data_IF_161199599956
#
_entry.id   IF_161199599956
#
_cell.length_a   1.000
_cell.length_b   1.000
_cell.length_c   1.000
_cell.angle_alpha   90.00
_cell.angle_beta   90.00
_cell.angle_gamma   90.00
#
_symmetry.space_group_name_H-M   'P 1'
#
loop_
_entity.id
_entity.type
_entity.pdbx_description
1 polymer ?
#
# COMPACT_ATOMS: atom_id res chain seq x y z
N UNK A 1 0.71 -12.83 -4.74
CA UNK A 1 -0.12 -12.70 -4.09
C UNK A 1 -0.94 -14.00 -4.21
N UNK A 2 -1.18 -15.26 -3.13
CA UNK A 2 -2.02 -16.13 -3.23
C UNK A 2 -3.08 -16.00 -2.84
N UNK A 3 -3.95 -16.99 -3.51
CA UNK A 3 -5.15 -17.58 -3.41
C UNK A 3 -6.09 -18.44 -2.66
N UNK A 4 -6.59 -18.83 -1.75
CA UNK A 4 -6.88 -19.94 -1.53
C UNK A 4 -8.31 -20.20 -1.05
N UNK A 5 -8.72 -21.16 -1.85
CA UNK A 5 -10.43 -21.44 -1.88
C UNK A 5 -10.90 -22.54 -0.48
N UNK A 6 -11.76 -21.25 -0.04
CA UNK A 6 -12.35 -22.09 1.35
C UNK A 6 -14.00 -22.50 1.13
N UNK A 7 -14.28 -23.02 2.09
CA UNK A 7 -16.15 -22.90 1.70
C UNK A 7 -16.88 -21.77 1.57
N UNK A 8 -16.42 -20.50 1.96
CA UNK A 8 -17.46 -19.39 1.90
C UNK A 8 -16.34 -18.39 0.38
N UNK A 9 -15.77 -19.39 -0.27
CA UNK A 9 -15.26 -18.27 -1.80
C UNK A 9 -13.47 -18.29 -1.61
N UNK A 10 -13.04 -17.54 -2.45
CA UNK A 10 -11.31 -17.66 -2.63
C UNK A 10 -10.95 -16.12 -1.68
N UNK A 11 -10.42 -16.70 -0.84
CA UNK A 11 -9.30 -15.68 -0.29
C UNK A 11 -8.42 -14.98 -0.74
N UNK A 12 -7.29 -13.62 -0.65
CA UNK A 12 -6.76 -12.97 -1.10
C UNK A 12 -5.19 -13.05 0.10
N UNK A 13 -4.26 -13.15 -0.52
CA UNK A 13 -3.09 -12.87 0.97
C UNK A 13 -2.04 -12.13 0.29
N UNK A 14 -1.49 -11.42 0.73
CA UNK A 14 0.40 -10.93 0.30
C UNK A 14 1.36 -11.64 0.90
N UNK A 15 2.07 -12.20 0.07
CA UNK A 15 3.13 -13.37 0.32
C UNK A 15 4.33 -12.72 -0.23
N UNK A 16 5.63 -12.51 0.26
CA UNK A 16 7.14 -12.27 0.08
C UNK A 16 7.49 -13.74 -0.16
N UNK A 17 8.04 -13.96 -1.66
CA UNK A 17 8.36 -15.31 -1.62
C UNK A 17 9.97 -15.03 -1.97
N UNK A 18 11.10 -15.87 -1.81
CA UNK A 18 12.66 -15.65 -2.38
C UNK A 18 12.08 -16.45 -3.67
N UNK A 19 12.99 -15.71 -4.52
CA UNK A 19 13.03 -16.51 -6.48
C UNK A 19 13.53 -17.93 -6.18
N UNK A 20 14.58 -18.08 -5.76
CA UNK A 20 15.62 -19.36 -5.97
C UNK A 20 15.25 -20.27 -4.47
N UNK A 21 14.78 -20.10 -3.56
CA UNK A 21 14.32 -21.15 -2.38
C UNK A 21 13.38 -20.86 -2.06
N UNK A 22 13.09 -22.23 -1.14
CA UNK A 22 11.95 -22.36 -0.79
C UNK A 22 11.70 -21.72 0.43
N UNK A 23 11.64 -20.33 0.76
CA UNK A 23 11.73 -19.13 1.74
C UNK A 23 10.43 -18.27 1.45
N UNK A 24 9.48 -18.39 2.21
CA UNK A 24 8.36 -17.40 2.47
C UNK A 24 8.22 -16.63 3.84
N UNK A 25 7.71 -15.43 3.46
CA UNK A 25 7.25 -14.56 4.44
C UNK A 25 5.65 -14.51 4.12
N UNK A 26 4.62 -14.03 5.25
CA UNK A 26 3.24 -14.02 4.81
C UNK A 26 3.15 -12.82 5.64
N UNK A 27 2.42 -12.05 4.99
CA UNK A 27 2.46 -10.48 5.45
C UNK A 27 1.29 -10.91 6.65
N UNK A 28 0.41 -12.07 6.43
CA UNK A 28 -0.86 -11.97 7.12
C UNK A 28 -0.98 -11.03 8.85
N UNK A 29 -0.03 -10.44 9.63
CA UNK A 29 -0.27 -10.18 10.83
C UNK A 29 -0.37 -8.16 10.15
N UNK A 30 -0.01 -8.24 9.07
CA UNK A 30 -0.07 -6.59 8.93
C UNK A 30 -1.62 -6.69 8.45
N UNK A 31 -2.37 -7.86 6.99
CA UNK A 31 -3.40 -7.94 7.02
C UNK A 31 -4.09 -9.42 6.63
N UNK A 32 -4.92 -9.60 7.29
CA UNK A 32 -5.69 -11.13 7.12
C UNK A 32 -6.15 -11.32 5.92
N UNK A 33 -6.04 -12.41 5.14
CA UNK A 33 -6.49 -12.84 3.91
C UNK A 33 -8.00 -12.65 3.44
N UNK A 34 -7.97 -11.59 2.91
CA UNK A 34 -9.51 -10.90 2.41
C UNK A 34 -9.85 -11.40 1.07
N UNK A 35 -11.33 -11.66 1.36
CA UNK A 35 -12.53 -11.53 -0.10
C UNK A 35 -12.79 -11.25 -1.54
N UNK A 36 -11.85 -9.80 -1.22
CA UNK A 36 -11.43 -8.72 -1.78
C UNK A 36 -9.83 -8.52 -2.31
N UNK A 37 -9.54 -9.13 -3.82
CA UNK A 37 -7.98 -8.89 -4.49
C UNK A 37 -7.30 -7.72 -4.10
N UNK A 38 -7.69 -6.59 -4.21
CA UNK A 38 -7.49 -5.08 -4.46
C UNK A 38 -6.61 -5.07 -2.81
N UNK A 39 -7.46 -5.46 -1.77
CA UNK A 39 -6.83 -5.08 -0.69
C UNK A 39 -5.22 -5.86 -0.40
N UNK A 40 -4.83 -6.83 -0.60
CA UNK A 40 -3.47 -7.36 -0.71
C UNK A 40 -2.59 -6.52 -1.70
N UNK A 41 -3.29 -5.99 -2.78
CA UNK A 41 -2.58 -4.78 -3.80
C UNK A 41 -2.43 -3.54 -2.98
N UNK A 42 -3.45 -2.68 -2.66
CA UNK A 42 -2.84 -1.73 -1.96
C UNK A 42 -2.17 -1.86 -0.93
N UNK A 43 -2.06 -2.88 -0.14
CA UNK A 43 -0.71 -3.21 1.00
C UNK A 43 0.27 -3.34 0.32
N UNK A 44 0.46 -4.01 -0.50
CA UNK A 44 1.85 -4.20 -1.99
C UNK A 44 1.91 -2.20 -2.30
N UNK A 45 0.90 -1.97 -2.69
CA UNK A 45 1.49 -0.60 -2.84
C UNK A 45 1.89 0.65 -1.80
N UNK A 46 1.24 -0.05 -0.92
CA UNK A 46 1.19 0.64 0.78
C UNK A 46 3.07 0.47 1.11
N UNK A 47 3.13 -0.72 0.96
CA UNK A 47 5.06 -1.41 1.37
C UNK A 47 5.92 -0.46 0.19
N UNK A 48 5.29 -0.55 -0.83
CA UNK A 48 6.56 -0.05 -2.05
C UNK A 48 6.77 1.83 -1.84
N UNK A 49 5.55 2.04 -1.73
CA UNK A 49 5.97 3.63 -1.42
C UNK A 49 6.43 4.24 -0.52
N UNK A 50 6.07 3.57 1.09
CA UNK A 50 7.05 4.10 2.11
C UNK A 50 8.96 3.15 1.98
N UNK A 51 8.78 2.31 1.24
CA UNK A 51 10.33 1.92 1.31
C UNK A 51 11.27 3.08 0.10
N UNK A 52 10.32 3.25 -0.75
CA UNK A 52 10.67 4.26 -1.70
C UNK A 52 10.98 6.11 -1.26
N UNK A 53 12.34 6.02 -1.32
CA UNK A 53 13.25 7.12 -0.84
C UNK A 53 12.86 8.46 -1.55
N UNK A 54 12.49 8.10 -2.99
CA UNK A 54 12.72 9.33 -3.61
C UNK A 54 11.73 9.87 -2.94
N UNK A 55 10.01 9.50 -3.14
CA UNK A 55 9.00 10.12 -2.75
C UNK A 55 8.61 10.51 -1.41
N UNK A 56 7.95 11.23 -1.00
CA UNK A 56 7.41 11.76 0.64
C UNK A 56 6.34 10.24 0.97
N UNK A 57 6.67 9.85 2.14
CA UNK A 57 6.30 9.10 2.92
C UNK A 57 4.80 8.87 2.76
N UNK A 58 4.01 7.71 3.35
CA UNK A 58 2.64 7.68 2.53
C UNK A 58 1.97 8.60 4.13
N UNK A 59 0.78 9.50 2.85
CA UNK A 59 -0.26 10.56 3.98
C UNK A 59 -1.18 9.39 4.34
N UNK A 60 -0.65 9.24 5.87
CA UNK A 60 -1.77 8.53 6.62
C UNK A 60 -1.38 9.48 8.57
N UNK A 61 -2.48 9.48 8.65
CA UNK A 61 -2.86 9.60 10.46
C UNK A 61 -1.37 9.71 11.08
N UNK A 62 -0.91 8.26 11.38
CA UNK A 62 -0.16 7.79 12.06
C UNK A 62 1.04 8.32 11.57
N UNK A 63 1.60 8.30 10.57
CA UNK A 63 3.08 9.17 10.25
C UNK A 63 2.94 11.18 10.06
N UNK A 64 1.60 11.37 10.10
CA UNK A 64 1.71 13.23 10.44
C UNK A 64 2.72 13.57 11.61
N UNK A 65 2.76 12.85 12.73
CA UNK A 65 3.97 13.68 13.55
C UNK A 65 5.53 13.57 12.97
N UNK A 66 5.69 12.88 12.49
CA UNK A 66 7.43 11.92 11.71
C UNK A 66 7.52 13.07 10.34
N UNK A 67 6.27 13.53 9.60
CA UNK A 67 6.51 14.00 8.49
C UNK A 67 7.69 15.03 8.11
N UNK A 68 7.67 15.85 9.46
CA UNK A 68 8.72 16.99 9.14
C UNK A 68 10.50 16.65 9.51
N UNK A 69 10.41 15.08 9.91
CA UNK A 69 11.64 14.79 10.25
C UNK A 69 12.12 14.03 8.92
N UNK A 70 11.34 13.81 7.67
CA UNK A 70 11.73 13.55 5.99
C UNK A 70 11.96 14.64 5.46
N UNK A 71 13.22 14.64 4.69
CA UNK A 71 13.46 15.75 4.17
C UNK A 71 13.15 15.71 2.68
N UNK A 72 12.95 14.63 2.24
CA UNK A 72 11.81 14.17 1.02
C UNK A 72 10.23 14.27 1.07
N UNK A 73 9.57 14.46 1.94
CA UNK A 73 8.37 14.68 2.51
C UNK A 73 8.21 16.06 2.82
N UNK A 74 9.01 17.04 3.52
CA UNK A 74 9.07 18.18 4.51
C UNK A 74 9.34 19.25 2.84
N UNK A 75 10.24 18.83 2.09
CA UNK A 75 10.42 19.62 0.71
C UNK A 75 8.66 19.58 -0.06
N UNK A 76 8.57 18.15 -0.31
CA UNK A 76 7.27 18.18 -0.81
C UNK A 76 5.99 19.05 -0.05
N UNK A 77 5.73 18.91 1.07
CA UNK A 77 4.52 19.40 2.26
C UNK A 77 5.35 20.51 1.39
N UNK A 78 6.10 21.32 2.00
CA UNK A 78 6.32 23.10 1.26
C UNK A 78 5.92 23.38 0.47
N UNK A 79 6.44 22.79 -0.39
CA UNK A 79 6.12 23.11 -1.90
C UNK A 79 4.40 23.28 -2.49
N UNK A 80 3.94 22.16 -1.89
CA UNK A 80 2.40 22.39 -1.50
C UNK A 80 1.50 22.69 -0.61
N UNK A 81 1.89 23.66 0.26
CA UNK A 81 1.56 24.17 1.61
C UNK A 81 0.77 23.62 2.19
N UNK A 82 1.06 22.39 2.44
CA UNK A 82 0.64 21.35 3.15
C UNK A 82 0.10 22.25 4.84
N UNK A 83 -1.03 21.49 5.26
CA UNK A 83 -1.15 21.75 7.01
C UNK A 83 -0.20 20.80 7.49
N UNK A 84 0.49 21.13 8.18
CA UNK A 84 1.15 19.90 9.24
C UNK A 84 0.51 19.81 10.05
N UNK A 85 -0.77 19.83 10.63
CA UNK A 85 -1.87 19.15 11.55
C UNK A 85 -3.43 18.94 10.74
N UNK A 86 -2.88 18.48 9.54
CA UNK A 86 -3.93 18.11 8.57
C UNK A 86 -5.01 16.70 9.13
N UNK A 87 -4.51 15.78 9.56
CA UNK A 87 -5.16 14.63 10.33
C UNK A 87 -5.53 15.11 11.48
N UNK A 88 -4.80 15.65 12.27
CA UNK A 88 -5.22 16.06 13.79
C UNK A 88 -6.43 17.20 13.74
N UNK A 89 -6.29 18.10 12.94
CA UNK A 89 -7.49 18.91 12.92
C UNK A 89 -8.87 19.11 12.31
N UNK A 90 -8.50 17.36 11.83
CA UNK A 90 -9.94 17.67 10.42
C UNK A 90 -10.88 17.33 11.54
N UNK A 91 -12.01 17.12 11.19
CA UNK A 91 -13.72 16.93 11.81
C UNK A 91 -13.99 15.80 11.84
N UNK A 92 -14.59 14.73 11.76
CA UNK A 92 -15.20 13.65 12.15
C UNK A 92 -15.71 13.18 10.91
N UNK A 93 -16.42 14.35 10.34
CA UNK A 93 -17.24 13.80 8.81
C UNK A 93 -16.02 14.17 7.42
N UNK A 94 -15.14 15.19 8.22
CA UNK A 94 -14.14 15.11 6.61
C UNK A 94 -13.56 14.03 6.88
N UNK A 95 -12.80 13.48 7.86
CA UNK A 95 -12.32 12.41 7.94
C UNK A 95 -12.92 11.27 7.14
N UNK A 96 -14.36 11.28 7.75
CA UNK A 96 -14.93 9.96 7.10
C UNK A 96 -14.84 9.90 5.71
N UNK A 97 -15.32 11.23 5.17
CA UNK A 97 -15.04 11.11 3.15
C UNK A 97 -13.44 11.19 3.00
N UNK A 98 -12.70 11.34 3.46
CA UNK A 98 -11.17 10.93 3.59
C UNK A 98 -11.25 9.11 3.27
N UNK A 99 -11.67 8.72 4.44
CA UNK A 99 -11.22 7.52 4.27
C UNK A 99 -12.24 7.09 3.06
N UNK A 100 -13.78 7.22 3.07
CA UNK A 100 -14.61 6.46 1.90
C UNK A 100 -13.47 6.97 0.65
N UNK A 101 -13.28 7.93 0.24
CA UNK A 101 -12.38 8.39 -0.64
C UNK A 101 -10.80 7.57 -0.74
N UNK A 102 -10.36 7.34 0.49
CA UNK A 102 -9.39 6.44 0.60
C UNK A 102 -9.82 4.49 -0.43
N UNK A 103 -10.65 4.29 0.37
CA UNK A 103 -11.31 3.32 0.03
C UNK A 103 -11.72 3.16 -1.31
N UNK A 104 -12.40 4.38 -2.11
CA UNK A 104 -12.64 4.27 -3.77
C UNK A 104 -11.28 3.64 -4.45
N UNK A 105 -10.35 4.55 -3.50
CA UNK A 105 -9.13 4.26 -4.76
C UNK A 105 -8.51 2.91 -4.41
N UNK A 106 -8.46 2.46 -3.08
CA UNK A 106 -8.41 0.93 -2.76
C UNK A 106 -9.07 0.00 -4.22
N UNK A 107 -10.50 0.01 -4.11
CA UNK A 107 -11.48 -0.39 -4.65
C UNK A 107 -11.26 -0.17 -6.54
N UNK A 108 -10.47 0.59 -7.31
CA UNK A 108 -9.62 1.28 -8.37
C UNK A 108 -8.51 0.90 -8.91
N UNK A 109 -8.18 0.11 -7.65
CA UNK A 109 -6.62 -0.42 -7.88
C UNK A 109 -6.34 -1.40 -9.06
N UNK A 110 -5.71 -1.32 -10.07
CA UNK A 110 -5.63 -2.17 -11.40
C UNK A 110 -3.98 -2.63 -11.48
N UNK A 111 -3.44 -3.18 -10.11
CA UNK A 111 -2.00 -3.66 -9.73
C UNK A 111 -1.42 -4.86 -11.13
N UNK A 112 -2.39 -5.48 -11.59
CA UNK A 112 -2.55 -6.75 -12.23
C UNK A 112 -2.01 -5.95 -13.64
N UNK A 113 -2.62 -4.99 -13.89
CA UNK A 113 -2.34 -4.46 -15.72
C UNK A 113 -0.85 -3.45 -15.33
N UNK A 114 0.24 -3.55 -13.98
CA UNK A 114 1.13 -2.91 -14.00
C UNK A 114 2.32 -3.92 -14.88
N UNK A 115 2.94 -2.98 -16.06
CA UNK A 115 4.10 -3.88 -16.18
C UNK A 115 4.77 -4.47 -15.24
N UNK A 116 5.14 -5.72 -15.65
CA UNK A 116 6.09 -6.62 -14.54
C UNK A 116 7.92 -5.81 -14.82
N UNK A 117 8.01 -5.21 -13.98
CA UNK A 117 10.04 -4.25 -14.41
C UNK A 117 10.60 -5.79 -14.05
N UNK A 118 10.79 -6.62 -13.98
CA UNK A 118 11.20 -8.02 -13.57
C UNK A 118 11.64 -8.70 -14.47
N UNK A 119 10.42 -8.58 -15.91
CA UNK A 119 10.07 -9.50 -16.73
C UNK A 119 11.56 -9.33 -17.83
N UNK A 120 12.49 -8.49 -17.92
CA UNK A 120 12.98 -7.84 -18.36
C UNK A 120 14.42 -8.75 -18.10
N UNK A 121 14.68 -9.07 -16.87
CA UNK A 121 15.74 -9.27 -16.17
C UNK A 121 15.11 -10.87 -15.91
N UNK A 122 14.14 -11.35 -15.77
CA UNK A 122 14.39 -13.10 -15.16
C UNK A 122 13.51 -13.13 -16.13
N UNK A 123 13.72 -14.53 -17.01
CA UNK A 123 13.08 -15.71 -17.12
C UNK A 123 12.29 -16.44 -16.23
N UNK A 124 10.75 -16.50 -16.57
CA UNK A 124 9.79 -16.44 -15.84
C UNK A 124 9.58 -18.55 -15.60
N UNK A 125 9.96 -19.05 -16.72
CA UNK A 125 9.92 -20.26 -17.02
C UNK A 125 8.59 -20.87 -17.38
N UNK A 126 7.89 -20.62 -18.65
CA UNK A 126 6.63 -21.09 -18.86
C UNK A 126 6.28 -22.99 -19.10
#
# INVERSE_FOLDING_TARGET
MTTTNNRHGPTYGLLLQHRYENRKINFHMLMSADDFQQRPCALWDFLQNYMDSSGPIPDIPLFEPYRHLDPVTANYDQQRGRNPRYWIDMDDATFKAEVDAMWQRVYTIDTFSRPNLMAQYVDYGV
#
